data_IF_191336281979
#
_entry.id   IF_191336281979
#
_cell.length_a   1.000
_cell.length_b   1.000
_cell.length_c   1.000
_cell.angle_alpha   90.00
_cell.angle_beta   90.00
_cell.angle_gamma   90.00
#
_symmetry.space_group_name_H-M   'P 1'
#
loop_
_entity.id
_entity.type
_entity.pdbx_description
1 polymer ?
#
# COMPACT_ATOMS: atom_id res chain seq x y z
N UNK A 1 -16.18 -15.62 -3.87
CA UNK A 1 -16.27 -16.87 -4.14
C UNK A 1 -15.43 -17.87 -3.50
N UNK A 2 -16.07 -19.05 -2.88
CA UNK A 2 -14.64 -20.26 -2.13
C UNK A 2 -15.58 -21.26 -2.57
N UNK A 3 -14.26 -22.03 -3.07
CA UNK A 3 -14.73 -23.68 -3.81
C UNK A 3 -14.71 -24.85 -2.37
N UNK A 4 -15.71 -25.12 -2.33
CA UNK A 4 -15.65 -26.13 -1.12
C UNK A 4 -14.97 -27.24 -1.27
N UNK A 5 -13.92 -27.73 -0.84
CA UNK A 5 -12.93 -28.67 -1.15
C UNK A 5 -13.49 -30.68 -0.53
N UNK A 6 -14.87 -30.83 -0.03
CA UNK A 6 -15.23 -31.72 -0.27
C UNK A 6 -16.61 -32.09 -1.24
N UNK A 7 -17.38 -30.88 -1.72
CA UNK A 7 -18.02 -31.23 -3.00
C UNK A 7 -17.17 -30.33 -4.21
N UNK A 8 -16.44 -29.49 -4.13
CA UNK A 8 -15.91 -28.81 -5.20
C UNK A 8 -16.32 -27.91 -6.02
N UNK A 9 -17.53 -27.43 -5.14
CA UNK A 9 -18.46 -26.50 -5.68
C UNK A 9 -18.24 -25.27 -5.25
N UNK A 10 -18.53 -23.79 -6.16
CA UNK A 10 -18.64 -22.39 -5.39
C UNK A 10 -19.64 -22.10 -4.48
N UNK A 11 -18.92 -21.43 -3.43
CA UNK A 11 -19.78 -21.62 -2.02
C UNK A 11 -19.97 -19.99 -1.86
N UNK A 12 -20.95 -19.03 -1.61
CA UNK A 12 -21.08 -18.14 -0.66
C UNK A 12 -20.83 -18.54 0.99
N UNK A 13 -20.05 -17.37 1.47
CA UNK A 13 -19.45 -17.29 2.54
C UNK A 13 -20.69 -17.74 3.67
N UNK A 14 -21.81 -17.15 3.41
CA UNK A 14 -22.81 -17.44 4.17
C UNK A 14 -23.90 -19.09 4.30
N UNK A 15 -22.94 -19.90 3.19
CA UNK A 15 -23.25 -21.34 2.89
C UNK A 15 -22.53 -22.12 3.60
N UNK A 16 -21.19 -21.85 4.97
CA UNK A 16 -20.74 -22.24 5.44
C UNK A 16 -20.94 -22.24 6.17
N UNK A 17 -21.29 -23.40 7.51
CA UNK A 17 -21.58 -23.43 8.65
C UNK A 17 -21.29 -22.38 9.91
N UNK A 18 -21.99 -21.63 10.90
CA UNK A 18 -21.29 -20.47 11.33
C UNK A 18 -20.01 -21.92 12.66
N UNK A 19 -19.01 -20.61 12.83
CA UNK A 19 -17.93 -21.73 13.63
C UNK A 19 -18.74 -22.17 15.07
N UNK A 20 -19.87 -21.82 15.58
CA UNK A 20 -20.05 -22.47 16.46
C UNK A 20 -20.75 -24.61 16.44
N UNK A 21 -20.44 -25.16 15.11
CA UNK A 21 -20.55 -26.01 15.14
C UNK A 21 -19.64 -27.21 15.16
N UNK A 22 -19.44 -28.25 15.86
CA UNK A 22 -18.40 -29.25 15.82
C UNK A 22 -19.15 -30.30 14.28
N UNK A 23 -18.61 -30.78 13.31
CA UNK A 23 -19.06 -31.27 12.29
C UNK A 23 -18.78 -32.41 12.87
N UNK A 24 -19.60 -33.37 13.68
CA UNK A 24 -19.89 -34.57 13.76
C UNK A 24 -20.50 -35.25 12.55
N UNK A 25 -20.06 -35.67 11.52
CA UNK A 25 -20.45 -36.59 10.26
C UNK A 25 -19.08 -36.92 9.81
N UNK A 26 -19.12 -38.50 10.25
CA UNK A 26 -18.12 -39.27 9.35
C UNK A 26 -18.95 -39.82 8.05
N UNK A 27 -20.00 -38.82 7.27
CA UNK A 27 -20.29 -39.40 6.18
C UNK A 27 -19.86 -38.03 5.24
N UNK A 28 -19.32 -38.21 4.35
CA UNK A 28 -19.22 -37.71 2.77
C UNK A 28 -20.02 -36.20 2.26
N UNK A 29 -20.76 -36.00 3.10
CA UNK A 29 -21.89 -34.82 2.67
C UNK A 29 -21.73 -33.81 3.31
N UNK A 30 -21.97 -32.26 2.50
CA UNK A 30 -21.17 -30.92 3.20
C UNK A 30 -21.91 -30.49 4.16
N UNK A 31 -21.64 -30.02 4.78
CA UNK A 31 -22.04 -29.18 6.33
C UNK A 31 -23.31 -28.56 6.39
N UNK A 32 -24.32 -29.13 6.21
CA UNK A 32 -25.53 -28.34 6.39
C UNK A 32 -25.20 -27.04 7.56
N UNK A 33 -26.64 -26.20 7.56
CA UNK A 33 -26.91 -25.43 8.61
C UNK A 33 -27.48 -25.97 9.71
N UNK A 34 -27.98 -27.28 9.96
CA UNK A 34 -28.36 -27.54 11.04
C UNK A 34 -27.50 -28.32 12.22
N UNK A 35 -27.06 -27.37 13.18
CA UNK A 35 -26.66 -27.25 14.30
C UNK A 35 -27.48 -27.55 15.16
N UNK A 36 -26.73 -29.05 15.60
CA UNK A 36 -27.79 -29.24 17.22
C UNK A 36 -27.26 -29.15 18.58
N UNK A 37 -26.03 -28.39 18.84
CA UNK A 37 -25.63 -27.92 20.14
C UNK A 37 -24.79 -26.62 20.11
N UNK A 38 -25.14 -25.69 20.86
CA UNK A 38 -24.46 -24.53 20.98
C UNK A 38 -22.98 -24.73 22.01
N UNK A 39 -22.15 -24.52 21.46
CA UNK A 39 -20.77 -24.31 22.46
C UNK A 39 -20.85 -23.16 23.72
N UNK A 40 -21.18 -23.30 25.10
CA UNK A 40 -20.66 -21.84 25.42
C UNK A 40 -19.31 -21.86 26.37
N UNK A 41 -18.42 -21.04 25.38
CA UNK A 41 -16.95 -20.98 25.71
C UNK A 41 -16.84 -19.30 25.47
N UNK A 42 -15.99 -18.69 26.60
CA UNK A 42 -15.84 -17.17 27.08
C UNK A 42 -14.81 -16.93 25.71
N UNK A 43 -14.23 -17.76 25.03
CA UNK A 43 -13.22 -17.66 23.90
C UNK A 43 -14.23 -17.38 22.63
N UNK A 44 -15.40 -17.64 22.52
CA UNK A 44 -16.89 -17.05 21.62
C UNK A 44 -16.92 -16.12 20.87
N UNK A 45 -16.59 -14.77 21.79
CA UNK A 45 -16.84 -13.47 21.02
C UNK A 45 -15.69 -13.04 20.48
N UNK A 46 -14.36 -13.76 21.24
CA UNK A 46 -12.79 -13.58 20.40
C UNK A 46 -12.86 -14.24 19.54
N UNK A 47 -13.02 -15.69 19.36
CA UNK A 47 -13.28 -16.26 17.77
C UNK A 47 -13.86 -15.82 16.88
N UNK A 48 -15.26 -15.46 17.30
CA UNK A 48 -16.48 -14.93 16.22
C UNK A 48 -15.52 -13.33 15.52
N UNK A 49 -15.23 -12.41 16.25
CA UNK A 49 -14.24 -11.12 15.95
C UNK A 49 -13.61 -11.97 14.77
N UNK A 50 -12.37 -13.00 15.27
CA UNK A 50 -11.44 -13.16 14.23
C UNK A 50 -12.15 -13.52 12.61
N UNK A 51 -13.43 -14.45 13.41
CA UNK A 51 -14.17 -14.69 11.66
C UNK A 51 -14.91 -13.92 11.07
N UNK A 52 -15.48 -13.07 11.69
CA UNK A 52 -16.04 -11.60 11.11
C UNK A 52 -14.99 -10.92 10.85
N UNK A 53 -13.57 -10.58 11.36
CA UNK A 53 -12.80 -9.79 10.64
C UNK A 53 -12.34 -10.55 9.12
N UNK A 54 -12.25 -12.00 9.26
CA UNK A 54 -11.55 -13.03 7.87
C UNK A 54 -12.80 -13.27 7.11
N UNK A 55 -14.14 -12.88 7.43
CA UNK A 55 -15.13 -13.21 6.39
C UNK A 55 -15.57 -11.82 6.32
N UNK A 56 -15.13 -10.78 6.81
CA UNK A 56 -15.49 -8.88 6.40
C UNK A 56 -15.50 -8.98 5.13
N UNK A 57 -17.03 -9.16 4.80
CA UNK A 57 -17.37 -8.70 2.90
C UNK A 57 -16.58 -7.78 2.57
N UNK A 58 -15.54 -7.87 1.97
CA UNK A 58 -15.24 -7.40 0.71
C UNK A 58 -16.44 -6.97 -0.50
N UNK A 59 -16.75 -5.56 0.14
CA UNK A 59 -17.29 -5.10 -1.18
C UNK A 59 -16.06 -5.05 -1.87
N UNK A 60 -15.93 -5.77 -3.09
CA UNK A 60 -15.53 -6.00 -4.30
C UNK A 60 -15.98 -4.34 -5.34
N UNK A 61 -14.67 -3.27 -4.58
CA UNK A 61 -15.18 -2.36 -5.74
C UNK A 61 -14.73 -3.16 -7.14
N UNK A 62 -15.63 -3.71 -8.01
CA UNK A 62 -16.03 -3.86 -9.15
C UNK A 62 -16.12 -2.53 -9.91
N UNK A 63 -15.31 -2.30 -11.00
CA UNK A 63 -15.63 -1.19 -11.87
C UNK A 63 -17.08 -1.01 -12.18
N UNK A 64 -17.93 -0.85 -11.03
CA UNK A 64 -19.51 -0.36 -11.39
C UNK A 64 -19.24 0.69 -12.37
N UNK A 65 -19.89 -0.07 -13.56
CA UNK A 65 -20.11 0.99 -14.59
C UNK A 65 -21.71 1.28 -13.89
N UNK A 66 -21.75 2.60 -13.50
CA UNK A 66 -23.31 3.37 -12.89
C UNK A 66 -23.98 4.09 -14.21
N UNK A 67 -24.78 2.85 -14.71
CA UNK A 67 -25.66 3.35 -15.19
C UNK A 67 -26.94 3.95 -14.88
N UNK A 68 -26.83 5.69 -14.78
CA UNK A 68 -27.50 6.53 -14.25
C UNK A 68 -29.21 6.71 -14.80
N UNK A 69 -30.15 6.37 -13.83
CA UNK A 69 -31.51 6.98 -14.04
C UNK A 69 -31.68 8.49 -14.06
N UNK A 70 -32.94 9.27 -14.82
CA UNK A 70 -32.99 10.61 -15.20
C UNK A 70 -33.48 11.39 -14.02
N UNK A 71 -32.98 11.38 -13.32
CA UNK A 71 -32.74 12.68 -12.14
C UNK A 71 -32.09 12.62 -11.22
N UNK A 72 -30.86 12.31 -11.18
CA UNK A 72 -29.94 11.65 -9.92
C UNK A 72 -28.76 13.47 -10.00
N UNK A 73 -28.15 13.73 -8.22
CA UNK A 73 -27.12 14.70 -8.14
C UNK A 73 -26.16 14.65 -9.02
N UNK A 74 -25.66 15.54 -9.43
CA UNK A 74 -24.40 15.45 -10.35
C UNK A 74 -23.42 14.88 -9.11
N UNK A 75 -22.56 14.18 -9.18
CA UNK A 75 -21.39 13.53 -8.17
C UNK A 75 -20.10 13.18 -9.03
N UNK A 76 -19.27 13.88 -8.13
CA UNK A 76 -17.74 13.41 -8.50
C UNK A 76 -17.35 12.74 -7.74
N UNK A 77 -16.86 11.18 -8.21
CA UNK A 77 -15.93 10.45 -7.40
C UNK A 77 -14.44 10.26 -6.61
N UNK A 78 -14.21 10.63 -5.57
CA UNK A 78 -12.55 11.00 -5.19
C UNK A 78 -12.15 9.62 -5.12
N UNK A 79 -10.92 9.00 -5.28
CA UNK A 79 -10.68 8.13 -4.76
C UNK A 79 -8.55 8.59 -4.63
N UNK A 80 -8.43 7.61 -3.19
CA UNK A 80 -6.93 7.45 -2.95
C UNK A 80 -6.69 6.04 -2.97
N UNK A 81 -5.46 6.40 -3.06
CA UNK A 81 -4.21 5.35 -3.02
C UNK A 81 -4.60 4.38 -2.33
N UNK A 82 -4.80 4.89 -1.29
CA UNK A 82 -4.74 3.69 0.11
C UNK A 82 -6.16 2.90 0.39
N UNK A 83 -7.08 2.97 -1.00
CA UNK A 83 -8.75 2.74 -1.06
C UNK A 83 -9.78 3.53 -0.24
N UNK A 84 -9.16 4.31 0.32
CA UNK A 84 -10.61 5.53 1.13
C UNK A 84 -11.05 6.12 -0.28
N UNK A 85 -12.15 6.67 -0.49
CA UNK A 85 -12.96 7.61 -1.40
C UNK A 85 -14.09 8.41 -0.80
N UNK A 86 -14.72 8.86 -1.50
CA UNK A 86 -15.34 10.05 -0.81
C UNK A 86 -16.37 10.44 -2.72
N UNK A 87 -17.72 11.10 -2.29
CA UNK A 87 -18.66 11.38 -3.25
C UNK A 87 -18.55 12.96 -2.84
N UNK A 88 -18.60 14.34 -4.23
CA UNK A 88 -18.64 15.57 -3.95
C UNK A 88 -19.16 15.88 -5.19
N UNK A 89 -20.19 16.69 -4.51
CA UNK A 89 -20.87 17.61 -5.72
C UNK A 89 -20.21 18.26 -6.87
N UNK A 90 -20.70 17.98 -7.80
CA UNK A 90 -20.49 18.00 -9.23
C UNK A 90 -20.97 19.55 -10.01
N UNK A 91 -19.49 20.32 -9.85
CA UNK A 91 -19.98 21.48 -10.60
C UNK A 91 -19.31 21.98 -12.20
N UNK A 92 -19.50 21.59 -13.39
CA UNK A 92 -18.09 22.15 -13.92
C UNK A 92 -17.61 23.64 -14.16
N UNK A 93 -18.19 24.19 -13.53
CA UNK A 93 -17.79 25.78 -13.89
C UNK A 93 -17.11 26.03 -12.12
N UNK A 94 -16.57 25.21 -11.36
CA UNK A 94 -15.80 24.56 -10.21
C UNK A 94 -14.39 25.02 -10.51
N UNK A 95 -13.97 26.04 -9.86
CA UNK A 95 -12.27 26.17 -10.20
C UNK A 95 -12.11 24.90 -9.52
N UNK A 96 -10.60 24.45 -10.00
CA UNK A 96 -9.69 23.22 -9.02
C UNK A 96 -9.71 23.47 -7.05
N UNK A 97 -9.33 24.58 -7.15
CA UNK A 97 -9.47 25.18 -6.03
C UNK A 97 -10.62 24.82 -4.81
N UNK A 98 -11.56 25.03 -5.68
CA UNK A 98 -13.06 25.07 -4.70
C UNK A 98 -13.30 23.54 -5.05
N UNK A 99 -13.25 22.70 -5.74
CA UNK A 99 -12.87 21.16 -5.56
C UNK A 99 -11.89 20.41 -3.92
N UNK A 100 -10.93 21.13 -4.49
CA UNK A 100 -9.80 20.89 -3.22
C UNK A 100 -10.04 21.10 -2.24
N UNK A 101 -11.03 22.62 -1.94
CA UNK A 101 -11.57 22.65 -0.41
C UNK A 101 -12.73 21.51 -0.03
N UNK A 102 -13.53 21.53 -0.82
CA UNK A 102 -14.50 20.31 -0.49
C UNK A 102 -14.12 18.88 -0.30
N UNK A 103 -13.02 18.84 -1.04
CA UNK A 103 -11.99 17.48 -0.57
C UNK A 103 -11.24 17.49 0.93
N UNK A 104 -11.02 18.78 1.08
CA UNK A 104 -10.44 18.89 2.72
C UNK A 104 -11.32 19.07 3.38
N UNK A 105 -12.93 19.40 3.39
CA UNK A 105 -13.55 19.60 4.49
C UNK A 105 -14.05 18.14 4.50
N UNK A 106 -14.36 17.09 3.80
CA UNK A 106 -14.78 15.62 3.85
C UNK A 106 -14.01 14.32 4.23
N UNK A 107 -12.58 14.56 3.76
CA UNK A 107 -11.22 13.62 3.65
C UNK A 107 -10.06 14.38 4.62
N UNK A 108 -10.35 15.28 5.31
CA UNK A 108 -9.30 16.23 5.53
C UNK A 108 -7.73 16.12 5.18
N UNK A 109 -7.78 15.82 4.08
CA UNK A 109 -6.13 16.44 3.28
C UNK A 109 -5.94 17.92 3.20
N UNK A 110 -4.68 18.63 3.90
CA UNK A 110 -4.84 20.21 3.29
C UNK A 110 -4.69 20.00 2.01
N UNK A 111 -4.95 21.32 1.51
CA UNK A 111 -4.95 21.60 0.10
C UNK A 111 -3.28 21.17 -0.49
N UNK A 112 -2.13 21.60 0.41
CA UNK A 112 -0.90 21.28 -0.41
C UNK A 112 -0.47 20.23 -0.29
N UNK A 113 -0.95 19.16 0.42
CA UNK A 113 -1.46 17.85 -0.07
C UNK A 113 -2.00 17.31 -1.30
N UNK A 114 -2.98 18.16 -1.61
CA UNK A 114 -3.39 17.41 -2.46
C UNK A 114 -2.97 17.50 -3.73
N UNK A 115 -3.02 16.30 -4.58
CA UNK A 115 -2.60 16.28 -6.04
C UNK A 115 -3.47 15.56 -6.55
N UNK A 116 -4.73 16.34 -7.51
CA UNK A 116 -5.50 15.01 -8.68
C UNK A 116 -5.41 15.13 -9.34
N UNK A 117 -5.71 13.62 -10.76
CA UNK A 117 -5.36 13.29 -11.80
C UNK A 117 -6.90 12.88 -11.91
N UNK A 118 -6.65 13.12 -13.48
CA UNK A 118 -8.35 13.06 -14.21
C UNK A 118 -7.26 12.31 -15.52
N UNK A 119 -8.34 11.28 -15.91
CA UNK A 119 -7.45 10.54 -16.92
C UNK A 119 -5.77 10.74 -17.21
N UNK A 120 -5.17 10.73 -15.91
CA UNK A 120 -3.59 10.78 -16.33
C UNK A 120 -3.14 11.86 -16.43
N UNK A 121 -3.65 13.17 -16.07
CA UNK A 121 -3.50 14.61 -16.40
C UNK A 121 -4.02 15.01 -14.82
N UNK A 122 -2.91 15.65 -14.52
CA UNK A 122 -3.07 16.52 -13.01
C UNK A 122 -3.96 17.64 -13.47
N UNK A 123 -4.63 17.90 -12.20
CA UNK A 123 -5.72 18.68 -12.55
C UNK A 123 -5.34 20.28 -11.54
N UNK A 124 -4.10 20.70 -12.66
CA UNK A 124 -3.50 22.23 -11.82
C UNK A 124 -4.48 23.25 -11.67
N UNK A 125 -4.19 24.11 -10.94
CA UNK A 125 -5.21 25.53 -9.99
C UNK A 125 -5.37 26.42 -11.04
N UNK A 126 -4.14 26.04 -11.94
CA UNK A 126 -3.89 27.47 -12.96
C UNK A 126 -3.91 27.50 -14.26
N UNK A 127 -4.34 27.60 -15.14
CA UNK A 127 -3.89 27.45 -16.51
C UNK A 127 -2.72 28.15 -17.09
N UNK A 128 -1.83 28.24 -17.86
CA UNK A 128 -0.93 28.56 -18.11
C UNK A 128 -0.68 29.95 -18.57
N UNK A 129 -1.83 30.65 -18.69
CA UNK A 129 -1.86 32.06 -18.74
C UNK A 129 -2.27 32.66 -17.07
N UNK A 130 -2.13 32.01 -16.04
CA UNK A 130 -2.43 32.00 -14.97
C UNK A 130 -3.96 32.55 -14.33
N UNK A 131 -4.61 32.05 -15.42
CA UNK A 131 -6.10 32.23 -15.10
C UNK A 131 -6.54 30.92 -14.08
N UNK A 132 -7.27 31.07 -13.05
CA UNK A 132 -8.11 30.01 -12.35
C UNK A 132 -8.65 28.77 -13.34
N UNK A 133 -8.14 27.30 -12.73
CA UNK A 133 -8.60 26.51 -14.09
C UNK A 133 -9.77 26.07 -13.34
N UNK A 134 -10.58 25.08 -14.29
CA UNK A 134 -11.90 24.67 -13.93
C UNK A 134 -11.75 23.50 -14.30
N UNK A 135 -13.55 22.78 -13.78
CA UNK A 135 -13.20 21.27 -14.45
C UNK A 135 -13.33 21.16 -15.69
N UNK A 136 -14.60 22.36 -16.23
CA UNK A 136 -14.29 22.43 -17.73
C UNK A 136 -13.28 22.24 -18.16
N UNK A 137 -11.80 22.76 -18.05
CA UNK A 137 -10.69 23.33 -18.70
C UNK A 137 -10.04 21.57 -18.50
N UNK A 138 -10.36 20.52 -18.20
CA UNK A 138 -10.05 19.30 -17.91
C UNK A 138 -10.97 18.59 -18.51
N UNK A 139 -12.04 18.89 -19.08
CA UNK A 139 -13.17 17.95 -19.49
C UNK A 139 -13.77 16.97 -18.35
N UNK A 140 -13.12 17.58 -17.08
CA UNK A 140 -14.18 16.70 -16.10
C UNK A 140 -15.75 16.36 -16.18
N UNK A 141 -16.24 14.96 -16.43
CA UNK A 141 -17.59 14.80 -16.34
C UNK A 141 -18.01 14.42 -15.52
N UNK A 142 -19.15 14.53 -15.36
CA UNK A 142 -20.29 13.78 -13.67
C UNK A 142 -19.91 12.58 -13.75
N UNK A 143 -20.26 11.96 -12.74
CA UNK A 143 -20.18 10.52 -11.97
C UNK A 143 -19.00 10.06 -12.83
N UNK A 144 -18.12 10.63 -13.02
CA UNK A 144 -16.75 10.27 -13.13
C UNK A 144 -15.37 9.96 -11.94
N UNK A 145 -14.92 9.62 -11.92
CA UNK A 145 -13.69 9.48 -11.12
C UNK A 145 -12.11 10.44 -11.22
N UNK A 146 -11.52 10.99 -10.55
CA UNK A 146 -11.01 11.78 -9.68
C UNK A 146 -9.94 11.28 -9.00
N UNK A 147 -8.63 10.83 -9.21
CA UNK A 147 -7.76 10.33 -8.09
C UNK A 147 -7.06 11.40 -7.60
N UNK A 148 -6.79 11.32 -5.73
CA UNK A 148 -6.13 12.13 -4.97
C UNK A 148 -4.95 11.05 -4.64
N UNK A 149 -3.76 11.36 -5.45
CA UNK A 149 -2.60 11.47 -4.50
C UNK A 149 -2.07 12.50 -3.68
N UNK A 150 -2.07 11.74 -2.12
CA UNK A 150 -1.14 12.85 -0.99
C UNK A 150 -0.05 12.98 -1.06
N UNK A 151 0.48 14.09 -2.19
CA UNK A 151 2.12 14.59 -1.29
C UNK A 151 2.67 14.84 -0.32
N UNK A 152 3.41 13.74 0.16
CA UNK A 152 3.85 14.08 1.37
C UNK A 152 5.00 15.24 1.39
N UNK A 153 6.02 15.05 0.30
CA UNK A 153 6.86 16.44 0.55
C UNK A 153 7.90 16.34 -1.56
N UNK A 154 7.47 17.67 -1.20
CA UNK A 154 8.19 18.27 -2.32
C UNK A 154 9.87 18.52 -2.23
N UNK A 155 10.88 17.87 -2.32
CA UNK A 155 12.19 17.65 -2.28
C UNK A 155 13.13 19.14 -3.56
N UNK A 156 13.69 19.94 -2.42
CA UNK A 156 13.99 21.23 -2.62
C UNK A 156 15.40 20.84 -3.33
N UNK A 157 15.84 21.70 -4.55
CA UNK A 157 16.91 21.05 -5.59
C UNK A 157 18.87 21.41 -4.78
N UNK A 158 18.55 21.72 -3.21
CA UNK A 158 19.58 21.71 -2.48
C UNK A 158 19.55 20.38 -1.61
N UNK A 159 18.71 19.47 -1.78
CA UNK A 159 18.80 18.56 -1.04
C UNK A 159 19.12 17.06 -1.82
N UNK A 160 20.02 16.49 -1.42
CA UNK A 160 20.68 15.47 -2.70
C UNK A 160 20.39 14.37 -1.66
N UNK A 161 20.45 14.11 -0.10
CA UNK A 161 20.83 12.52 0.59
C UNK A 161 19.19 12.51 1.06
N UNK A 162 18.93 11.84 0.91
CA UNK A 162 17.73 11.29 1.78
C UNK A 162 17.69 9.98 2.26
N UNK A 163 16.80 9.77 3.63
CA UNK A 163 16.63 8.78 4.17
C UNK A 163 15.09 7.77 4.62
N UNK A 164 14.55 6.78 4.02
CA UNK A 164 13.29 6.00 4.65
C UNK A 164 13.94 5.51 5.79
N UNK A 165 13.58 5.46 7.01
CA UNK A 165 13.89 4.91 8.23
C UNK A 165 12.56 3.67 8.48
N UNK A 166 12.78 2.79 8.33
CA UNK A 166 11.58 1.79 9.10
C UNK A 166 11.87 1.60 10.62
N UNK A 167 11.24 1.10 11.30
CA UNK A 167 10.97 0.94 12.45
C UNK A 167 9.62 0.34 12.36
N UNK A 168 10.02 -1.13 13.54
CA UNK A 168 9.02 -1.96 13.95
C UNK A 168 9.27 -2.45 15.01
N UNK A 169 8.40 -2.96 16.46
CA UNK A 169 8.63 -4.04 17.54
C UNK A 169 8.64 -5.98 16.53
N UNK A 170 9.57 -6.37 17.73
CA UNK A 170 9.11 -8.14 17.06
C UNK A 170 7.89 -8.47 17.35
N UNK A 171 7.45 -9.22 16.87
CA UNK A 171 6.32 -10.08 16.78
C UNK A 171 6.42 -10.85 18.34
N UNK A 172 4.95 -10.27 18.94
CA UNK A 172 4.62 -11.33 20.45
C UNK A 172 4.59 -12.74 20.41
N UNK A 173 3.87 -13.39 19.04
CA UNK A 173 3.53 -14.49 18.53
C UNK A 173 4.22 -15.63 18.56
N UNK A 174 4.63 -16.23 19.55
CA UNK A 174 6.21 -17.24 19.68
C UNK A 174 6.17 -18.47 18.53
N UNK A 175 4.79 -18.44 17.98
CA UNK A 175 5.28 -19.54 17.14
C UNK A 175 5.43 -19.22 15.95
N UNK A 176 5.92 -17.94 15.26
CA UNK A 176 6.43 -17.20 14.17
C UNK A 176 7.36 -16.75 14.29
N UNK A 177 8.55 -17.05 15.16
CA UNK A 177 9.39 -16.80 15.67
C UNK A 177 10.92 -17.52 15.58
N UNK A 178 11.57 -17.71 14.37
CA UNK A 178 12.83 -18.72 14.35
C UNK A 178 13.84 -18.04 14.81
N UNK A 179 14.98 -19.29 15.08
CA UNK A 179 16.07 -19.34 16.15
C UNK A 179 15.87 -19.10 17.48
N UNK A 180 17.08 -19.37 18.17
CA UNK A 180 16.81 -19.23 19.42
C UNK A 180 16.94 -17.99 20.21
N UNK A 181 16.81 -16.80 19.41
CA UNK A 181 16.36 -15.14 19.73
C UNK A 181 14.89 -14.70 19.29
N UNK A 182 14.19 -15.94 18.65
CA UNK A 182 12.43 -15.40 18.51
C UNK A 182 12.40 -14.41 18.18
N UNK A 183 12.64 -14.20 16.98
CA UNK A 183 12.89 -12.98 15.82
C UNK A 183 11.90 -13.42 14.91
N UNK A 184 10.73 -12.16 14.26
CA UNK A 184 10.81 -12.17 12.52
C UNK A 184 11.09 -10.84 12.57
N UNK A 185 11.08 -10.95 10.79
CA UNK A 185 11.28 -9.60 10.20
C UNK A 185 10.46 -8.73 9.42
N UNK A 186 10.23 -7.84 9.46
CA UNK A 186 9.37 -6.73 8.77
C UNK A 186 10.40 -5.99 7.76
N UNK A 187 10.23 -6.54 6.48
CA UNK A 187 11.30 -6.01 5.49
C UNK A 187 11.42 -4.90 4.41
N UNK A 188 12.30 -3.61 4.21
CA UNK A 188 11.85 -2.18 3.59
C UNK A 188 12.93 -2.72 2.44
N UNK A 189 11.95 -2.71 1.09
CA UNK A 189 12.41 -2.83 -0.09
C UNK A 189 12.37 -1.44 -0.96
N UNK A 190 13.35 -1.41 -1.96
CA UNK A 190 13.10 -0.09 -2.95
C UNK A 190 12.91 -1.00 -3.66
N UNK A 191 11.54 -0.87 -4.65
CA UNK A 191 11.91 -0.98 -6.54
C UNK A 191 11.83 0.38 -7.27
N UNK A 192 12.99 0.11 -7.75
CA UNK A 192 13.13 1.27 -8.87
C UNK A 192 12.46 0.70 -10.84
N UNK A 193 11.73 1.68 -10.90
CA UNK A 193 11.40 1.74 -12.40
C UNK A 193 11.45 2.75 -13.56
N UNK A 194 11.52 2.33 -14.25
CA UNK A 194 12.11 3.30 -15.56
C UNK A 194 10.74 3.39 -16.58
N UNK A 195 9.72 4.01 -15.98
CA UNK A 195 7.97 3.81 -16.88
C UNK A 195 7.95 2.62 -15.96
N UNK A 196 6.76 1.62 -16.57
CA UNK A 196 5.75 0.77 -16.16
C UNK A 196 6.95 -0.69 -16.08
N UNK A 197 8.04 -0.38 -16.10
CA UNK A 197 9.38 -1.47 -16.44
C UNK A 197 10.30 -1.51 -14.48
N UNK A 198 10.12 -2.52 -14.06
CA UNK A 198 10.75 -2.85 -12.76
C UNK A 198 12.46 -2.96 -13.36
N UNK A 199 13.13 -2.19 -13.54
CA UNK A 199 14.55 -2.09 -13.79
C UNK A 199 15.28 -3.18 -12.30
N UNK A 200 14.87 -2.55 -11.33
CA UNK A 200 15.56 -3.34 -10.20
C UNK A 200 14.76 -3.31 -8.63
N UNK A 201 15.16 -4.44 -8.00
CA UNK A 201 14.79 -4.40 -6.56
C UNK A 201 15.86 -4.10 -5.71
N UNK A 202 15.75 -3.48 -4.59
CA UNK A 202 17.29 -3.04 -3.67
C UNK A 202 15.96 -3.97 -2.36
N UNK A 203 17.30 -4.92 -1.84
CA UNK A 203 16.38 -5.31 -0.80
C UNK A 203 17.88 -5.92 -0.30
N UNK A 204 17.86 -6.76 1.46
CA UNK A 204 18.68 -7.12 2.14
C UNK A 204 19.38 -8.35 0.96
N UNK A 205 18.47 -9.21 0.68
CA UNK A 205 19.20 -10.20 0.06
C UNK A 205 20.22 -10.00 -1.33
N UNK A 206 19.87 -8.69 -1.78
CA UNK A 206 20.94 -8.25 -2.64
C UNK A 206 22.67 -7.86 -2.34
N UNK A 207 22.41 -7.93 -1.27
CA UNK A 207 23.87 -7.41 -0.42
C UNK A 207 24.53 -8.80 0.35
N UNK A 208 23.85 -10.00 0.45
CA UNK A 208 24.57 -11.34 0.91
C UNK A 208 24.27 -12.69 -0.31
N UNK A 209 26.14 -12.33 -0.65
CA UNK A 209 26.26 -13.45 -2.00
C UNK A 209 25.75 -14.96 -1.92
N UNK A 210 25.73 -15.43 -0.47
CA UNK A 210 25.12 -16.43 -0.03
C UNK A 210 23.94 -16.95 -0.35
N UNK A 211 22.85 -15.69 0.48
CA UNK A 211 21.41 -15.74 0.00
C UNK A 211 20.82 -15.48 -1.57
N UNK A 212 21.86 -14.89 -2.01
CA UNK A 212 21.76 -14.51 -3.78
C UNK A 212 21.75 -16.13 -4.29
N UNK A 213 22.82 -16.57 -3.92
CA UNK A 213 23.48 -17.93 -4.76
C UNK A 213 22.27 -19.27 -4.30
N UNK A 214 21.66 -19.38 -2.59
CA UNK A 214 20.58 -19.98 -2.46
C UNK A 214 19.30 -19.79 -3.31
N UNK A 215 18.84 -18.71 -3.52
CA UNK A 215 17.72 -18.23 -3.76
C UNK A 215 17.46 -18.20 -5.37
N UNK A 216 18.61 -18.88 -6.14
CA UNK A 216 18.84 -19.03 -7.72
C UNK A 216 18.70 -17.68 -8.51
N UNK A 217 18.41 -16.35 -7.91
CA UNK A 217 18.17 -14.94 -8.33
C UNK A 217 19.34 -14.58 -9.18
N UNK A 218 19.91 -15.00 -10.52
CA UNK A 218 20.22 -13.87 -10.82
C UNK A 218 21.95 -14.34 -11.24
N UNK A 219 22.55 -14.51 -12.77
CA UNK A 219 23.93 -14.46 -12.97
C UNK A 219 24.01 -13.28 -13.76
N UNK A 220 24.44 -12.15 -13.31
CA UNK A 220 25.11 -10.87 -14.23
C UNK A 220 24.55 -9.71 -13.99
N UNK A 221 24.23 -9.53 -13.15
CA UNK A 221 23.93 -7.68 -12.22
C UNK A 221 25.52 -7.01 -11.91
N UNK A 222 25.70 -6.09 -13.00
CA UNK A 222 26.66 -5.23 -12.39
C UNK A 222 26.10 -4.68 -11.51
N UNK A 223 26.85 -4.19 -10.02
CA UNK A 223 26.89 -3.68 -8.87
C UNK A 223 26.44 -2.15 -8.85
N UNK A 224 25.96 -0.97 -9.61
CA UNK A 224 25.95 0.17 -9.62
C UNK A 224 24.75 -0.19 -8.77
N UNK A 225 24.65 0.59 -7.42
CA UNK A 225 23.32 0.95 -6.33
C UNK A 225 22.35 1.60 -6.75
N UNK A 226 22.92 2.47 -8.16
CA UNK A 226 21.46 3.66 -8.46
C UNK A 226 21.65 4.77 -7.67
N UNK A 227 22.34 4.90 -6.55
CA UNK A 227 22.07 5.98 -5.50
C UNK A 227 20.96 5.27 -4.61
N UNK A 228 20.67 4.22 -4.58
CA UNK A 228 20.08 3.39 -3.20
C UNK A 228 20.61 2.27 -2.61
N UNK A 229 20.44 2.74 -1.34
CA UNK A 229 21.49 1.65 -0.45
C UNK A 229 20.66 1.33 0.92
N UNK A 230 20.40 0.05 0.57
CA UNK A 230 20.13 -0.65 1.92
C UNK A 230 21.15 -0.98 3.12
N UNK A 231 20.45 -0.59 4.46
CA UNK A 231 21.36 -1.03 5.47
C UNK A 231 21.17 -2.36 5.68
N UNK A 232 20.26 -3.23 5.50
CA UNK A 232 20.02 -4.54 6.11
C UNK A 232 20.16 -4.45 7.65
N UNK A 233 19.59 -5.93 8.16
CA UNK A 233 18.65 -5.53 9.33
C UNK A 233 19.32 -4.99 10.55
N UNK A 234 18.63 -4.08 11.03
CA UNK A 234 19.52 -3.35 12.45
C UNK A 234 18.26 -4.26 13.83
N UNK A 235 19.12 -5.19 14.33
CA UNK A 235 17.93 -5.99 15.29
C UNK A 235 18.98 -5.34 16.78
N UNK A 236 17.69 -5.40 17.00
CA UNK A 236 17.97 -4.91 19.01
C UNK A 236 17.47 -5.80 19.47
N UNK A 237 17.71 -7.10 20.35
CA UNK A 237 16.81 -8.38 20.81
C UNK A 237 16.83 -7.53 22.24
N UNK A 238 17.34 -6.80 22.66
CA UNK A 238 17.15 -6.64 23.84
C UNK A 238 16.05 -5.40 24.14
N UNK A 239 16.09 -4.46 23.31
CA UNK A 239 14.79 -4.15 23.53
C UNK A 239 13.73 -4.59 22.69
N UNK A 240 14.01 -5.67 21.40
CA UNK A 240 12.78 -6.31 20.73
C UNK A 240 12.87 -5.61 19.71
N UNK A 241 13.27 -4.18 19.19
CA UNK A 241 13.25 -3.51 17.93
C UNK A 241 13.76 -4.02 16.67
N UNK A 242 13.22 -4.16 15.76
CA UNK A 242 13.96 -4.11 14.36
C UNK A 242 13.78 -2.32 13.40
N UNK A 243 15.05 -2.07 12.73
CA UNK A 243 14.97 -1.03 11.93
C UNK A 243 15.69 -1.62 10.39
N UNK A 244 15.38 -0.52 9.58
CA UNK A 244 15.91 -0.87 8.03
C UNK A 244 15.98 0.40 7.72
N UNK A 245 17.04 0.92 7.24
CA UNK A 245 17.42 2.35 6.43
C UNK A 245 17.46 2.10 4.89
N UNK A 246 16.61 2.83 3.88
CA UNK A 246 17.00 3.10 2.86
C UNK A 246 17.90 4.13 2.34
N UNK A 247 19.07 4.53 2.21
CA UNK A 247 19.97 5.91 1.86
C UNK A 247 19.64 6.33 -0.01
N UNK A 248 18.99 7.39 0.07
CA UNK A 248 18.81 7.99 -1.88
C UNK A 248 19.65 9.11 -1.80
N UNK A 249 20.21 8.52 -2.64
CA UNK A 249 21.76 9.96 -3.18
C UNK A 249 20.96 10.06 -4.66
N UNK A 250 20.43 11.55 -4.46
CA UNK A 250 19.11 11.39 -5.78
C UNK A 250 19.51 12.01 -7.00
N UNK A 251 20.95 12.66 -6.76
CA UNK A 251 21.93 12.91 -8.37
C UNK A 251 22.76 11.63 -8.94
N UNK A 252 22.91 10.56 -7.69
CA UNK A 252 23.49 9.17 -8.28
C UNK A 252 22.26 8.52 -8.92
N UNK A 253 20.89 8.96 -9.15
CA UNK A 253 19.78 8.16 -9.85
C UNK A 253 19.64 8.43 -11.47
N UNK A 254 20.26 7.48 -11.80
CA UNK A 254 19.96 7.42 -13.69
C UNK A 254 18.75 8.72 -14.18
N UNK A 255 18.75 8.86 -15.20
CA UNK A 255 18.37 9.86 -15.69
C UNK A 255 17.18 8.95 -16.20
N UNK A 256 17.07 7.65 -16.60
CA UNK A 256 15.68 6.84 -17.50
C UNK A 256 14.66 6.55 -16.13
N UNK A 257 15.51 6.55 -14.92
CA UNK A 257 14.72 6.07 -13.43
C UNK A 257 13.35 7.09 -13.47
N UNK A 258 12.17 6.60 -13.23
CA UNK A 258 10.97 7.69 -13.42
C UNK A 258 10.76 7.73 -11.50
N UNK A 259 10.64 6.44 -11.48
CA UNK A 259 9.98 5.95 -9.68
C UNK A 259 10.79 5.20 -8.85
N UNK A 260 10.90 5.57 -7.57
CA UNK A 260 10.97 4.45 -6.40
C UNK A 260 10.08 4.55 -5.36
N UNK A 261 9.49 3.28 -5.27
CA UNK A 261 8.64 2.80 -4.64
C UNK A 261 9.31 1.84 -3.15
N UNK A 262 8.80 2.40 -2.23
CA UNK A 262 9.36 2.06 -1.15
C UNK A 262 7.96 1.24 -0.84
N UNK A 263 8.39 -0.33 0.00
CA UNK A 263 7.73 -1.44 0.18
C UNK A 263 7.91 -1.64 1.52
N UNK A 264 6.94 -2.12 2.46
CA UNK A 264 7.16 -2.90 3.50
C UNK A 264 6.66 -4.20 3.19
N UNK A 265 7.47 -5.09 3.83
CA UNK A 265 6.66 -6.38 3.63
C UNK A 265 7.19 -7.88 4.33
N UNK A 266 6.35 -8.32 5.38
CA UNK A 266 6.92 -9.00 6.01
C UNK A 266 7.65 -10.56 5.48
N UNK A 267 8.55 -10.88 6.45
CA UNK A 267 9.06 -12.33 5.99
C UNK A 267 8.34 -13.74 5.86
N UNK A 268 8.54 -13.73 7.29
CA UNK A 268 7.38 -15.13 7.85
C UNK A 268 6.04 -14.88 8.06
N UNK A 269 5.97 -13.94 8.93
CA UNK A 269 4.63 -13.59 9.47
C UNK A 269 3.27 -13.32 8.45
N UNK A 270 2.17 -13.62 8.08
CA UNK A 270 1.07 -13.54 7.19
C UNK A 270 0.89 -12.17 7.20
N UNK A 271 0.92 -11.55 7.84
CA UNK A 271 0.68 -10.51 7.36
C UNK A 271 1.68 -9.19 8.47
N UNK A 272 1.24 -7.49 8.19
CA UNK A 272 1.66 -6.58 8.30
C UNK A 272 1.72 -6.69 10.39
N UNK A 273 0.46 -6.64 10.66
CA UNK A 273 -0.26 -6.83 11.77
C UNK A 273 0.09 -7.44 12.80
N UNK A 274 1.10 -8.14 12.88
CA UNK A 274 1.90 -9.01 13.23
C UNK A 274 2.63 -8.19 14.18
N UNK A 275 3.47 -7.11 13.44
CA UNK A 275 4.50 -6.85 13.99
C UNK A 275 3.85 -5.25 14.69
N UNK A 276 4.31 -5.12 15.97
CA UNK A 276 3.67 -3.77 16.50
C UNK A 276 4.47 -2.66 16.22
N UNK A 277 3.82 -1.09 16.47
CA UNK A 277 4.54 0.06 15.53
C UNK A 277 5.18 -0.07 14.52
N UNK A 278 5.01 -0.29 13.45
CA UNK A 278 5.14 0.19 12.29
C UNK A 278 5.43 1.68 12.08
N UNK A 279 6.56 2.00 12.25
CA UNK A 279 6.30 3.05 11.41
C UNK A 279 7.43 3.23 9.95
N UNK A 280 6.91 4.71 9.74
CA UNK A 280 8.41 5.03 8.66
C UNK A 280 8.20 6.52 8.77
N UNK A 281 9.64 7.36 9.10
CA UNK A 281 10.40 8.73 9.15
C UNK A 281 11.23 8.80 7.95
N UNK A 282 10.43 9.76 7.68
CA UNK A 282 11.52 10.69 6.26
C UNK A 282 12.34 11.66 6.63
N UNK A 283 13.66 11.64 6.04
CA UNK A 283 14.23 12.77 6.58
C UNK A 283 15.52 13.19 5.48
N UNK A 284 15.99 14.19 5.57
CA UNK A 284 17.19 14.54 4.86
C UNK A 284 18.58 13.81 5.66
N UNK A 285 19.42 13.67 4.77
CA UNK A 285 20.49 12.67 5.43
C UNK A 285 21.72 13.78 6.95
N UNK A 286 21.70 14.56 6.03
CA UNK A 286 22.69 16.03 6.91
C UNK A 286 21.39 16.58 8.50
N UNK A 287 19.84 16.57 8.14
CA UNK A 287 19.41 16.96 9.26
C UNK A 287 18.18 15.74 9.59
N UNK A 288 18.51 14.92 10.45
CA UNK A 288 17.61 13.62 10.84
C UNK A 288 16.11 14.08 11.36
N UNK A 289 16.89 14.77 12.50
CA UNK A 289 16.02 15.37 13.53
C UNK A 289 14.64 16.48 12.82
N UNK A 290 14.99 16.91 11.38
CA UNK A 290 13.80 17.73 10.92
C UNK A 290 12.48 17.03 10.40
N UNK A 291 12.79 15.45 10.32
CA UNK A 291 12.10 14.53 9.62
C UNK A 291 10.67 15.37 9.06
N UNK A 292 11.02 15.14 7.69
CA UNK A 292 10.46 15.69 6.52
C UNK A 292 9.29 15.12 6.60
N UNK A 293 8.79 14.00 6.77
CA UNK A 293 7.08 13.16 7.07
C UNK A 293 7.14 11.94 7.93
N UNK A 294 6.51 11.72 8.45
CA UNK A 294 5.96 10.14 9.02
C UNK A 294 4.51 10.25 8.45
N UNK A 295 4.30 8.73 8.56
CA UNK A 295 3.24 8.14 8.10
C UNK A 295 3.06 6.49 8.99
N UNK A 296 1.62 6.30 9.09
CA UNK A 296 1.51 4.76 9.91
C UNK A 296 0.43 3.99 9.08
N UNK A 297 0.83 2.61 9.06
CA UNK A 297 0.00 1.78 7.53
C UNK A 297 -1.18 1.00 8.39
N UNK A 298 -1.91 1.37 9.09
CA UNK A 298 -3.24 1.06 9.85
C UNK A 298 -4.17 -0.07 8.97
N UNK A 299 -4.03 0.34 7.88
CA UNK A 299 -5.39 0.15 6.83
C UNK A 299 -4.15 -1.57 6.13
N UNK A 300 -3.27 -1.38 6.43
CA UNK A 300 -2.48 -2.66 5.77
C UNK A 300 -2.02 -3.80 6.26
N UNK A 301 -2.95 -3.95 7.55
CA UNK A 301 -2.83 -4.89 8.82
C UNK A 301 -3.16 -6.28 7.99
N UNK A 302 -3.72 -6.12 7.54
CA UNK A 302 -4.40 -7.62 6.87
C UNK A 302 -3.49 -8.37 5.42
N UNK A 303 -2.65 -7.30 5.32
CA UNK A 303 -1.80 -8.16 4.15
C UNK A 303 -0.52 -8.12 4.54
N UNK A 304 0.34 -8.95 3.85
CA UNK A 304 1.98 -9.20 3.77
C UNK A 304 2.53 -7.95 3.00
N UNK A 305 1.99 -7.49 2.54
CA UNK A 305 2.83 -6.14 1.93
C UNK A 305 2.13 -5.08 1.57
N UNK A 306 2.66 -3.54 2.24
CA UNK A 306 1.91 -2.29 1.32
C UNK A 306 3.05 -1.67 0.59
N UNK A 307 2.60 -1.06 -0.34
CA UNK A 307 3.52 -0.15 -0.67
C UNK A 307 3.34 1.27 -0.25
N UNK A 308 4.64 1.72 0.76
CA UNK A 308 4.18 2.86 1.74
C UNK A 308 4.51 4.32 1.05
N UNK A 309 5.12 4.57 0.18
CA UNK A 309 5.29 5.96 -0.22
C UNK A 309 6.21 5.73 -1.87
N UNK A 310 6.83 6.84 -2.90
CA UNK A 310 6.73 6.46 -4.19
C UNK A 310 7.83 7.74 -4.26
N UNK A 311 9.00 7.73 -4.36
CA UNK A 311 9.82 8.95 -5.22
C UNK A 311 9.61 9.46 -6.47
N UNK A 312 9.12 9.97 -6.58
CA UNK A 312 8.98 10.20 -8.30
C UNK A 312 9.42 11.38 -8.85
N UNK A 313 9.94 11.37 -10.33
CA UNK A 313 10.58 12.39 -10.85
C UNK A 313 9.65 13.42 -11.53
N UNK A 314 9.70 14.33 -10.97
CA UNK A 314 8.63 15.63 -12.13
C UNK A 314 9.71 16.57 -12.91
N UNK A 315 9.02 17.54 -13.66
CA UNK A 315 9.89 18.65 -14.72
C UNK A 315 10.34 19.70 -12.98
N UNK A 316 10.24 19.68 -12.15
CA UNK A 316 10.31 20.46 -11.14
C UNK A 316 11.36 19.91 -10.15
N UNK A 317 11.75 18.65 -10.14
CA UNK A 317 12.56 18.15 -9.54
C UNK A 317 11.95 16.78 -8.91
N UNK A 318 11.87 15.98 -7.26
CA UNK A 318 11.44 15.05 -7.47
C UNK A 318 10.54 15.06 -6.05
N UNK A 319 9.51 14.57 -5.45
CA UNK A 319 8.28 14.62 -5.05
C UNK A 319 8.06 13.10 -4.17
N UNK A 320 7.52 13.38 -3.28
CA UNK A 320 7.37 11.79 -2.42
C UNK A 320 5.70 12.24 -2.47
N UNK A 321 5.09 10.80 -2.69
CA UNK A 321 3.79 10.70 -2.53
C UNK A 321 3.85 9.34 -1.76
N UNK A 322 2.33 9.53 -0.96
CA UNK A 322 1.78 8.42 -0.01
C UNK A 322 1.29 7.41 -1.10
N UNK A 323 1.28 6.34 -1.17
CA UNK A 323 0.34 5.37 -1.62
C UNK A 323 -0.56 4.31 -1.20
N UNK A 324 -0.09 3.70 -0.03
CA UNK A 324 -0.70 2.94 1.05
C UNK A 324 -1.52 1.82 0.38
N UNK A 325 -1.22 1.47 -1.03
CA UNK A 325 -1.65 -0.16 -1.37
C UNK A 325 -0.93 -1.30 -1.24
N UNK A 326 -2.28 -2.12 -0.76
CA UNK A 326 -1.59 -3.04 -0.63
C UNK A 326 -1.14 -4.58 -1.40
N UNK A 327 -0.34 -5.51 -1.09
CA UNK A 327 -0.28 -6.74 -1.89
C UNK A 327 0.00 -8.09 -1.86
N UNK A 328 -0.35 -8.96 -1.99
CA UNK A 328 0.18 -10.41 -1.48
C UNK A 328 0.97 -11.05 -1.83
N UNK A 329 2.21 -10.51 -1.90
CA UNK A 329 3.83 -10.72 -2.19
C UNK A 329 3.93 -10.06 -0.72
N UNK A 330 5.53 -10.71 -1.01
CA UNK A 330 6.27 -10.26 0.54
C UNK A 330 7.64 -10.54 0.24
N UNK A 331 8.62 -10.33 1.43
CA UNK A 331 9.95 -10.24 1.29
C UNK A 331 10.81 -11.25 0.10
N UNK A 332 9.70 -12.41 0.30
CA UNK A 332 10.35 -13.69 -0.35
C UNK A 332 10.22 -13.68 -1.88
N UNK A 333 9.11 -13.38 -2.45
CA UNK A 333 8.07 -13.01 -3.54
C UNK A 333 7.60 -11.82 -3.38
N UNK A 334 8.37 -11.49 -4.66
CA UNK A 334 8.03 -9.52 -5.06
C UNK A 334 7.64 -9.53 -6.12
N UNK A 335 7.27 -10.88 -6.95
CA UNK A 335 6.36 -10.59 -8.35
C UNK A 335 4.95 -10.05 -8.18
N UNK A 336 4.08 -10.23 -6.93
CA UNK A 336 3.01 -9.62 -6.64
C UNK A 336 2.94 -7.99 -6.41
N UNK A 337 4.10 -7.96 -5.88
CA UNK A 337 4.28 -6.52 -5.54
C UNK A 337 4.72 -5.71 -6.65
N UNK A 338 5.50 -6.28 -7.70
CA UNK A 338 5.80 -5.62 -8.83
C UNK A 338 4.97 -5.21 -9.66
N UNK A 339 3.89 -6.49 -9.99
CA UNK A 339 2.64 -6.22 -10.55
C UNK A 339 1.64 -4.99 -10.01
N UNK A 340 1.41 -5.16 -8.33
CA UNK A 340 0.62 -4.03 -8.27
C UNK A 340 1.31 -2.43 -8.41
N UNK A 341 2.84 -2.34 -8.27
CA UNK A 341 3.27 -1.27 -8.60
C UNK A 341 2.93 -0.38 -9.84
N UNK A 342 3.41 -1.95 -10.61
CA UNK A 342 3.45 -1.63 -12.55
C UNK A 342 1.66 -0.91 -12.59
N UNK A 343 1.05 -1.57 -11.99
CA UNK A 343 -0.42 -1.38 -12.44
C UNK A 343 -0.99 0.06 -12.05
N UNK A 344 -0.04 0.48 -10.96
CA UNK A 344 -0.35 2.24 -10.23
C UNK A 344 0.38 2.98 -11.25
N UNK A 345 1.44 2.51 -11.68
CA UNK A 345 1.70 3.49 -12.83
C UNK A 345 0.78 3.69 -14.20
N UNK A 346 0.87 2.55 -14.58
CA UNK A 346 -0.65 2.37 -15.62
C UNK A 346 -1.72 3.19 -15.30
N UNK A 347 -1.97 3.24 -14.26
CA UNK A 347 -3.19 4.34 -14.12
C UNK A 347 -2.99 5.31 -13.69
N UNK A 348 -1.94 5.79 -13.66
CA UNK A 348 -1.11 7.00 -13.52
C UNK A 348 -1.03 7.90 -12.21
N UNK A 349 -0.71 7.04 -11.36
CA UNK A 349 -0.79 6.57 -10.00
C UNK A 349 -2.13 6.30 -9.47
#
# INVERSE_FOLDING_TARGET
VMRCRMCNNDKLSKEFPPVTCILSSSDTHCPSLSCGQLIQDDRREWFQAIWDKQFAEYKSSDVSVFETEPGECKVLHVTVLNGDAAEIEFNDSWTIMRMMTEIKKIMKFDINEQRLLYSGVELTTKLPDSKPATLKDFSVKPNSTVQLVKLLYAIPQDINKVVFDLNWQYPNDTDLLEGTEKRDYLDASCLIFEGEKCARTIDFVQKNPLMLAMLNKHKGIKKKEWGVKHSGDRMDDRKRIGHHLIDVSIEDIPTEVTNLFFILSAWNAPTISRYPNPSLSFYEKSTPEANLCSTTFTHASDYSAVIMCSLSRTRNGWVVYENGQTSNGNAKDYNPIKQTVQKLIQEGF
#
